data_IF_106906132277
#
_entry.id   IF_106906132277
#
_cell.length_a   1.000
_cell.length_b   1.000
_cell.length_c   1.000
_cell.angle_alpha   90.00
_cell.angle_beta   90.00
_cell.angle_gamma   90.00
#
_symmetry.space_group_name_H-M   'P 1'
#
loop_
_entity.id
_entity.type
_entity.pdbx_description
1 polymer ?
#
# COMPACT_ATOMS: atom_id res chain seq x y z
N UNK A 1 -4.01 16.74 -25.19
CA UNK A 1 -4.73 16.54 -24.00
C UNK A 1 -5.91 17.79 -24.34
N UNK A 2 -7.33 17.70 -24.18
CA UNK A 2 -8.50 18.49 -24.54
C UNK A 2 -7.99 19.74 -23.52
N UNK A 3 -8.47 20.79 -24.17
CA UNK A 3 -7.87 22.46 -22.73
C UNK A 3 -8.59 22.43 -22.37
N UNK A 4 -10.16 22.30 -22.24
CA UNK A 4 -11.19 22.01 -21.29
C UNK A 4 -11.41 20.91 -20.29
N UNK A 5 -10.39 20.66 -20.43
CA UNK A 5 -10.45 19.40 -19.17
C UNK A 5 -9.81 19.53 -17.87
N UNK A 6 -10.15 18.82 -16.42
CA UNK A 6 -9.43 19.70 -15.16
C UNK A 6 -8.15 18.95 -15.21
N UNK A 7 -7.66 17.83 -15.65
CA UNK A 7 -6.55 17.45 -16.24
C UNK A 7 -5.57 18.42 -16.77
N UNK A 8 -6.03 19.06 -17.97
CA UNK A 8 -5.05 19.96 -18.80
C UNK A 8 -4.62 21.17 -17.77
N UNK A 9 -5.91 21.39 -17.01
CA UNK A 9 -5.73 22.99 -16.49
C UNK A 9 -5.07 22.64 -14.83
N UNK A 10 -4.66 21.05 -14.32
CA UNK A 10 -4.31 21.39 -13.61
C UNK A 10 -2.86 20.54 -13.90
N UNK A 11 -2.86 19.95 -14.88
CA UNK A 11 -1.37 19.90 -15.34
C UNK A 11 -0.70 21.07 -16.30
N UNK A 12 -1.49 21.89 -16.63
CA UNK A 12 -0.82 23.22 -16.91
C UNK A 12 -0.60 24.04 -15.66
N UNK A 13 -1.17 24.19 -14.69
CA UNK A 13 -1.15 24.47 -13.24
C UNK A 13 0.42 24.07 -12.83
N UNK A 14 1.03 22.74 -13.35
CA UNK A 14 1.69 22.12 -12.37
C UNK A 14 3.31 22.73 -13.04
N UNK A 15 3.00 22.65 -14.14
CA UNK A 15 3.95 22.97 -15.54
C UNK A 15 4.18 24.38 -15.69
N UNK A 16 3.47 25.69 -15.32
CA UNK A 16 3.64 26.74 -15.31
C UNK A 16 3.91 27.16 -13.79
N UNK A 17 4.28 26.83 -13.33
CA UNK A 17 4.82 26.65 -11.46
C UNK A 17 6.51 26.17 -11.45
N UNK A 18 6.70 25.45 -12.49
CA UNK A 18 8.17 24.62 -12.39
C UNK A 18 8.02 23.63 -11.51
N UNK A 19 7.09 23.09 -11.06
CA UNK A 19 6.75 22.20 -10.13
C UNK A 19 7.84 20.83 -10.82
N UNK A 20 8.06 20.73 -11.65
CA UNK A 20 9.02 19.68 -13.00
C UNK A 20 10.56 19.87 -12.57
N UNK A 21 10.70 21.27 -12.23
CA UNK A 21 12.16 21.39 -11.75
C UNK A 21 12.88 20.57 -11.04
N UNK A 22 12.30 20.62 -9.56
CA UNK A 22 12.53 19.98 -8.70
C UNK A 22 12.07 18.83 -8.40
N UNK A 23 10.91 18.14 -9.51
CA UNK A 23 10.31 16.84 -8.80
C UNK A 23 10.23 15.90 -9.91
N UNK A 24 10.91 16.09 -11.09
CA UNK A 24 11.05 15.22 -12.19
C UNK A 24 12.92 15.25 -12.60
N UNK A 25 13.80 13.95 -12.99
CA UNK A 25 14.97 14.14 -13.44
C UNK A 25 14.26 14.33 -15.02
N UNK A 26 13.48 14.72 -16.00
CA UNK A 26 13.77 14.66 -17.18
C UNK A 26 12.94 16.43 -17.59
N UNK A 27 13.14 17.31 -16.46
CA UNK A 27 12.57 18.64 -17.13
C UNK A 27 13.94 19.36 -17.54
N UNK A 28 13.73 20.14 -18.78
CA UNK A 28 14.80 20.98 -19.09
C UNK A 28 15.06 21.96 -18.73
N UNK A 29 16.08 22.20 -17.44
CA UNK A 29 16.72 23.24 -16.87
C UNK A 29 16.45 24.35 -17.28
N UNK A 30 16.38 25.97 -16.94
CA UNK A 30 16.29 27.30 -17.55
C UNK A 30 18.08 27.44 -17.46
N UNK A 31 18.96 28.33 -18.53
CA UNK A 31 19.85 28.59 -19.09
C UNK A 31 20.89 29.13 -17.77
N UNK A 32 20.20 29.45 -16.71
CA UNK A 32 20.96 30.01 -15.28
C UNK A 32 21.02 28.73 -14.74
N UNK A 33 20.79 27.51 -14.88
CA UNK A 33 20.91 26.45 -13.48
C UNK A 33 22.69 26.08 -13.49
N UNK A 34 23.33 26.44 -14.77
CA UNK A 34 24.52 26.18 -14.69
C UNK A 34 25.26 27.25 -14.15
N UNK A 35 25.09 28.13 -14.11
CA UNK A 35 25.78 29.35 -12.86
C UNK A 35 26.41 28.51 -11.65
N UNK A 36 27.36 29.54 -11.38
CA UNK A 36 28.35 29.20 -10.33
C UNK A 36 27.74 29.09 -8.43
N UNK A 37 26.90 30.01 -8.64
CA UNK A 37 26.04 30.17 -7.66
C UNK A 37 24.54 29.25 -7.71
N UNK A 38 23.91 29.24 -8.71
CA UNK A 38 22.49 28.92 -9.49
C UNK A 38 22.58 27.61 -8.73
N UNK A 39 23.66 26.83 -9.94
CA UNK A 39 23.51 25.27 -9.98
C UNK A 39 23.97 24.56 -8.44
N UNK A 40 24.37 24.77 -7.16
CA UNK A 40 24.54 24.16 -6.61
C UNK A 40 23.53 24.20 -5.69
N UNK A 41 22.74 24.92 -5.42
CA UNK A 41 21.42 25.40 -4.79
C UNK A 41 20.28 24.75 -5.80
N UNK A 42 20.12 24.94 -6.68
CA UNK A 42 18.93 24.29 -7.45
C UNK A 42 19.29 22.70 -7.56
N UNK A 43 20.72 21.97 -7.62
CA UNK A 43 20.57 20.43 -7.31
C UNK A 43 20.74 20.14 -5.91
N UNK A 44 20.68 21.04 -4.82
CA UNK A 44 20.39 21.00 -3.57
C UNK A 44 18.94 20.58 -3.27
N UNK A 45 18.26 21.43 -4.14
CA UNK A 45 16.56 21.61 -4.27
C UNK A 45 15.93 20.38 -5.10
N UNK A 46 16.26 20.16 -6.23
CA UNK A 46 15.94 19.05 -6.77
C UNK A 46 16.16 17.48 -6.12
N UNK A 47 17.57 17.84 -5.36
CA UNK A 47 17.50 16.45 -4.50
C UNK A 47 16.94 16.05 -3.13
N UNK A 48 16.15 17.48 -2.34
CA UNK A 48 15.31 17.07 -1.91
C UNK A 48 14.25 17.24 -2.17
N UNK A 49 13.80 17.50 -3.45
CA UNK A 49 12.26 18.01 -3.76
C UNK A 49 12.31 16.36 -3.94
N UNK A 50 13.42 15.43 -5.01
CA UNK A 50 12.70 14.47 -5.33
C UNK A 50 12.71 13.06 -4.49
N UNK A 51 13.25 13.37 -3.28
CA UNK A 51 13.36 12.58 -1.81
C UNK A 51 11.71 12.81 -1.65
N UNK A 52 11.24 13.56 -1.69
CA UNK A 52 10.05 13.84 -0.93
C UNK A 52 8.69 13.52 -2.14
N UNK A 53 8.96 13.48 -3.45
CA UNK A 53 8.07 13.83 -4.37
C UNK A 53 8.57 13.74 -5.65
N UNK A 54 7.95 12.43 -6.36
CA UNK A 54 8.27 12.14 -7.68
C UNK A 54 7.27 11.97 -8.77
N UNK A 55 7.24 13.26 -9.50
CA UNK A 55 5.96 13.30 -10.72
C UNK A 55 6.15 13.25 -11.73
N UNK A 56 7.01 12.73 -12.09
CA UNK A 56 7.35 11.86 -13.34
C UNK A 56 6.47 10.79 -13.55
N UNK A 57 5.80 9.72 -12.68
CA UNK A 57 5.06 8.82 -12.61
C UNK A 57 3.38 9.54 -12.99
N UNK A 58 3.23 10.69 -12.16
CA UNK A 58 1.94 11.22 -12.33
C UNK A 58 1.58 12.47 -13.78
N UNK A 59 2.85 12.29 -14.21
CA UNK A 59 2.37 13.25 -15.69
C UNK A 59 2.44 12.07 -16.57
N UNK A 60 3.41 11.20 -16.94
CA UNK A 60 3.06 10.42 -17.74
C UNK A 60 2.01 9.42 -17.68
N UNK A 61 1.38 9.26 -16.42
CA UNK A 61 -0.23 8.45 -16.30
C UNK A 61 -0.92 9.02 -16.57
N UNK A 62 -1.32 10.77 -16.28
CA UNK A 62 -2.21 11.74 -17.13
C UNK A 62 -2.16 11.65 -18.38
N UNK A 63 -0.96 11.58 -19.08
CA UNK A 63 -0.33 11.60 -20.30
C UNK A 63 -1.25 10.41 -21.19
N UNK A 64 -0.73 9.33 -20.36
CA UNK A 64 -1.23 7.99 -20.98
C UNK A 64 -2.66 7.41 -20.47
N UNK A 65 -3.26 8.30 -19.98
CA UNK A 65 -4.88 7.59 -19.90
C UNK A 65 -4.71 6.45 -18.53
N UNK A 66 -3.58 6.48 -17.37
CA UNK A 66 -3.35 5.70 -16.81
C UNK A 66 -4.13 6.04 -15.50
N UNK A 67 -3.97 5.49 -14.11
CA UNK A 67 -4.99 5.72 -12.68
C UNK A 67 -3.47 6.64 -12.14
N UNK A 68 -4.35 7.51 -11.90
CA UNK A 68 -3.07 8.59 -10.88
C UNK A 68 -3.30 7.76 -9.67
N UNK A 69 -2.15 7.72 -8.84
CA UNK A 69 -1.48 7.12 -7.74
C UNK A 69 -2.11 8.14 -6.82
N UNK A 70 -3.23 7.73 -5.68
CA UNK A 70 -3.62 8.39 -4.61
C UNK A 70 -2.97 8.98 -3.77
N UNK A 71 -1.21 8.93 -3.38
CA UNK A 71 -0.02 9.34 -2.73
C UNK A 71 -0.02 10.48 -3.51
N UNK A 72 0.12 10.68 -4.84
CA UNK A 72 0.43 11.74 -5.51
C UNK A 72 -0.95 12.95 -5.16
N UNK A 73 -2.10 12.98 -5.48
CA UNK A 73 -2.94 13.34 -4.81
C UNK A 73 -2.83 14.03 -3.58
N UNK A 74 -2.92 13.00 -2.55
CA UNK A 74 -2.87 13.63 -0.90
C UNK A 74 -1.63 14.04 -0.86
N UNK A 75 0.04 14.12 -1.36
CA UNK A 75 1.10 14.73 -1.30
C UNK A 75 1.17 16.13 -2.21
N UNK A 76 -0.34 16.31 -3.09
CA UNK A 76 -0.30 17.71 -3.83
C UNK A 76 -1.56 18.49 -2.86
N UNK A 77 -2.61 17.77 -2.55
CA UNK A 77 -3.19 18.15 -1.65
C UNK A 77 -2.95 19.22 -0.22
N UNK A 78 -2.13 17.88 0.16
CA UNK A 78 -1.43 18.79 1.60
C UNK A 78 -0.60 19.74 1.18
N UNK A 79 0.56 20.40 0.50
CA UNK A 79 1.17 21.36 0.05
C UNK A 79 0.17 22.40 -0.39
N UNK A 80 -0.87 22.03 -0.71
CA UNK A 80 -1.66 23.58 -1.15
C UNK A 80 -2.66 23.62 -0.23
N UNK A 81 -2.77 22.91 1.09
CA UNK A 81 -3.29 23.75 2.39
C UNK A 81 -2.62 24.37 3.08
N UNK A 82 -1.56 23.51 3.58
CA UNK A 82 -0.48 24.30 4.42
C UNK A 82 0.40 25.17 3.35
N UNK A 83 0.48 25.70 2.79
CA UNK A 83 1.16 26.56 1.66
C UNK A 83 2.69 26.06 1.74
N UNK A 84 2.98 24.69 2.31
CA UNK A 84 4.38 24.65 2.49
C UNK A 84 4.98 24.91 0.65
N UNK A 85 4.87 24.49 -0.03
CA UNK A 85 5.11 24.60 -0.85
C UNK A 85 4.92 25.48 -2.34
N UNK A 86 5.90 26.15 -3.64
CA UNK A 86 7.43 25.82 -3.29
C UNK A 86 7.51 26.56 -2.31
N UNK A 87 8.67 26.33 -1.50
CA UNK A 87 9.43 26.52 -0.35
C UNK A 87 9.52 28.13 -0.23
N UNK A 88 9.65 28.64 0.60
CA UNK A 88 9.59 30.46 0.60
C UNK A 88 11.29 31.00 0.33
N UNK A 89 12.63 29.96 0.75
CA UNK A 89 13.23 30.41 -0.20
C UNK A 89 13.36 30.63 -1.52
N UNK A 90 12.92 29.36 -2.04
CA UNK A 90 12.77 29.22 -3.60
C UNK A 90 12.03 29.89 -3.96
N UNK A 91 10.64 30.81 -3.59
CA UNK A 91 9.84 31.89 -3.92
C UNK A 91 10.72 33.44 -3.83
N UNK A 92 11.73 33.31 -3.41
CA UNK A 92 13.10 34.78 -3.15
C UNK A 92 12.91 34.98 -4.21
N UNK A 93 13.38 33.57 -5.51
CA UNK A 93 14.68 33.99 -6.76
C UNK A 93 13.49 33.67 -7.93
N UNK A 94 12.23 32.90 -7.34
CA UNK A 94 11.15 32.28 -8.55
C UNK A 94 9.72 32.85 -8.11
N UNK A 95 10.00 33.93 -7.81
CA UNK A 95 8.46 34.94 -7.98
C UNK A 95 6.85 34.10 -8.28
N UNK A 96 7.06 34.11 -9.71
CA UNK A 96 6.69 33.63 -10.67
C UNK A 96 5.99 32.25 -10.57
N UNK A 97 6.77 30.99 -9.64
CA UNK A 97 6.26 30.17 -8.95
C UNK A 97 5.37 29.92 -7.33
N UNK A 98 4.83 31.29 -7.31
CA UNK A 98 3.76 31.44 -6.18
C UNK A 98 2.93 30.69 -7.11
N UNK A 99 1.79 29.53 -6.07
CA UNK A 99 0.33 29.68 -6.31
C UNK A 99 -0.42 30.37 -6.07
N UNK A 100 -1.66 30.96 -7.16
CA UNK A 100 -2.94 31.69 -6.74
C UNK A 100 -4.01 31.20 -5.83
N UNK A 101 -4.56 32.14 -5.85
CA UNK A 101 -5.71 31.01 -5.01
C UNK A 101 -6.91 30.75 -6.17
N UNK A 102 -6.47 31.24 -7.02
CA UNK A 102 -7.39 30.31 -8.64
C UNK A 102 -6.82 29.25 -9.02
N UNK A 103 -5.65 29.36 -8.63
CA UNK A 103 -4.68 28.12 -9.27
C UNK A 103 -4.92 27.16 -8.20
N UNK A 104 -4.64 27.28 -6.95
CA UNK A 104 -5.24 26.28 -6.03
C UNK A 104 -6.11 25.83 -5.82
N UNK A 105 -7.37 26.56 -6.36
CA UNK A 105 -8.62 26.55 -6.51
C UNK A 105 -9.40 24.90 -7.77
N UNK A 106 -7.97 25.25 -8.61
CA UNK A 106 -7.89 24.47 -9.83
C UNK A 106 -7.42 22.86 -9.18
N UNK A 107 -6.09 23.17 -8.81
CA UNK A 107 -5.85 22.10 -8.62
C UNK A 107 -6.22 21.14 -7.44
N UNK A 108 -6.95 22.12 -6.45
CA UNK A 108 -8.01 21.30 -5.25
C UNK A 108 -9.41 20.77 -5.91
N UNK A 109 -9.74 20.87 -6.92
CA UNK A 109 -11.18 20.67 -7.54
C UNK A 109 -10.85 19.42 -8.47
N UNK A 110 -9.66 19.49 -9.36
CA UNK A 110 -9.25 18.23 -10.28
C UNK A 110 -8.83 17.46 -8.98
N UNK A 111 -8.06 17.73 -8.03
CA UNK A 111 -7.47 16.03 -6.91
C UNK A 111 -9.09 15.62 -6.60
N UNK A 112 -10.19 16.20 -5.97
CA UNK A 112 -11.15 16.16 -5.45
C UNK A 112 -11.82 14.76 -6.57
N UNK A 113 -12.30 15.14 -7.81
CA UNK A 113 -13.10 15.01 -8.79
C UNK A 113 -12.08 13.56 -9.58
N UNK A 114 -10.50 13.84 -9.63
CA UNK A 114 -9.98 12.49 -9.89
C UNK A 114 -10.16 11.39 -8.72
N UNK A 115 -10.10 11.84 -7.47
CA UNK A 115 -10.47 10.79 -6.28
C UNK A 115 -11.54 10.46 -6.19
N UNK A 116 -12.80 11.44 -6.42
CA UNK A 116 -13.97 10.86 -6.33
C UNK A 116 -14.57 9.67 -7.65
N UNK A 117 -13.51 9.98 -8.87
CA UNK A 117 -13.96 9.20 -10.03
C UNK A 117 -13.03 7.57 -9.23
N UNK A 118 -12.16 7.46 -8.64
CA UNK A 118 -11.06 6.70 -8.26
C UNK A 118 -12.06 5.85 -7.35
N UNK A 119 -13.13 6.48 -6.68
CA UNK A 119 -13.80 6.31 -5.86
C UNK A 119 -15.12 5.59 -6.02
N UNK A 120 -15.11 5.53 -7.37
CA UNK A 120 -16.88 5.64 -7.76
C UNK A 120 -17.60 4.66 -7.32
N UNK A 121 -16.68 3.03 -7.35
CA UNK A 121 -17.29 1.55 -7.04
C UNK A 121 -17.32 1.71 -5.62
N UNK A 122 -16.95 3.01 -4.67
CA UNK A 122 -16.91 2.40 -3.39
C UNK A 122 -18.26 2.52 -2.61
N UNK A 123 -18.65 1.89 -2.01
CA UNK A 123 -19.69 1.86 -0.99
C UNK A 123 -19.68 3.56 0.16
N UNK A 124 -18.40 3.90 -0.15
CA UNK A 124 -18.03 4.84 0.86
C UNK A 124 -19.32 6.32 0.55
N UNK A 125 -20.01 6.74 1.60
CA UNK A 125 -20.66 7.90 1.41
C UNK A 125 -20.67 8.79 0.93
N UNK A 126 -21.56 9.40 0.02
CA UNK A 126 -20.74 10.51 -0.92
C UNK A 126 -20.51 12.07 -0.30
N UNK A 127 -20.42 12.04 1.36
CA UNK A 127 -20.49 13.22 1.78
C UNK A 127 -18.51 13.25 2.19
N UNK A 128 -18.14 11.48 1.96
CA UNK A 128 -16.74 11.32 2.00
C UNK A 128 -15.74 10.97 0.96
N UNK A 129 -16.50 10.34 -0.42
CA UNK A 129 -15.97 10.34 -1.47
C UNK A 129 -14.62 10.64 -1.80
N UNK A 130 -14.82 11.73 -1.73
CA UNK A 130 -13.45 12.74 -2.14
C UNK A 130 -12.84 13.08 -1.18
N UNK A 131 -12.45 12.01 -0.13
CA UNK A 131 -11.58 11.79 0.55
C UNK A 131 -10.49 10.77 0.64
N UNK A 132 -9.08 10.81 1.39
CA UNK A 132 -7.93 9.87 0.83
C UNK A 132 -8.32 8.30 1.86
N UNK A 133 -9.28 8.09 2.58
CA UNK A 133 -9.91 6.82 3.34
C UNK A 133 -10.77 6.18 2.72
N UNK A 134 -11.02 5.17 2.39
CA UNK A 134 -11.68 4.33 1.75
C UNK A 134 -12.12 2.80 2.99
N UNK A 135 -13.25 2.78 3.09
CA UNK A 135 -13.88 1.67 3.70
C UNK A 135 -13.03 -0.12 3.03
N UNK A 136 -12.71 -0.58 3.90
CA UNK A 136 -12.76 -2.32 3.50
C UNK A 136 -14.19 -2.97 2.57
N UNK A 137 -14.31 -2.90 0.81
CA UNK A 137 -15.43 -3.51 0.47
C UNK A 137 -14.83 -4.32 -0.81
N UNK A 138 -13.82 -4.64 -1.13
CA UNK A 138 -13.28 -5.43 -2.07
C UNK A 138 -13.19 -7.05 -1.78
N UNK A 139 -14.10 -7.65 -2.29
CA UNK A 139 -13.93 -9.31 -2.08
C UNK A 139 -13.04 -9.69 -2.90
N UNK A 140 -12.26 -10.39 -2.79
CA UNK A 140 -11.29 -11.21 -3.75
C UNK A 140 -11.76 -12.51 -4.07
N UNK A 141 -12.06 -12.84 -5.42
CA UNK A 141 -12.31 -13.87 -6.10
C UNK A 141 -11.26 -15.11 -5.81
N UNK A 142 -11.89 -15.82 -4.94
CA UNK A 142 -11.13 -17.24 -4.86
C UNK A 142 -11.37 -18.42 -5.05
N UNK A 143 -10.62 -19.36 -5.53
CA UNK A 143 -11.19 -20.57 -5.45
C UNK A 143 -11.40 -21.61 -4.01
N UNK A 144 -12.60 -22.13 -3.65
CA UNK A 144 -12.75 -22.65 -2.56
C UNK A 144 -11.90 -24.05 -1.85
N UNK A 145 -11.87 -24.43 -2.70
CA UNK A 145 -10.92 -25.94 -2.84
C UNK A 145 -9.41 -25.52 -2.40
N UNK A 146 -8.94 -24.58 -3.16
CA UNK A 146 -7.57 -24.17 -2.78
C UNK A 146 -7.70 -23.31 -1.60
N UNK A 147 -8.59 -22.39 -1.29
CA UNK A 147 -8.78 -21.81 0.27
C UNK A 147 -8.98 -23.14 1.38
N UNK A 148 -9.19 -23.98 0.85
CA UNK A 148 -9.21 -25.16 2.08
C UNK A 148 -8.16 -25.92 2.28
N UNK A 149 -7.53 -26.15 1.11
CA UNK A 149 -6.01 -26.31 0.99
C UNK A 149 -5.08 -25.39 1.64
N UNK A 150 -5.10 -24.11 1.42
CA UNK A 150 -4.51 -22.81 1.63
C UNK A 150 -4.66 -22.74 3.32
N UNK A 151 -5.50 -23.28 3.90
CA UNK A 151 -5.68 -23.02 5.51
C UNK A 151 -5.37 -23.85 5.92
N UNK A 152 -5.36 -25.40 4.92
CA UNK A 152 -4.69 -26.56 6.06
C UNK A 152 -3.22 -26.41 6.23
N UNK A 153 -2.43 -25.95 4.80
CA UNK A 153 -1.08 -25.70 5.00
C UNK A 153 -0.45 -24.44 6.23
N UNK A 154 -1.83 -23.70 5.77
CA UNK A 154 -0.62 -22.33 6.37
C UNK A 154 -1.22 -22.37 7.94
N UNK A 155 -2.06 -23.40 8.74
CA UNK A 155 -1.36 -24.36 9.80
C UNK A 155 -1.21 -25.98 10.66
N UNK A 156 -0.28 -26.05 9.18
CA UNK A 156 0.83 -27.39 8.86
C UNK A 156 2.03 -27.10 9.80
N UNK A 157 2.55 -27.73 10.27
CA UNK A 157 4.13 -27.43 10.90
C UNK A 157 5.29 -28.37 9.90
N UNK A 158 4.34 -29.14 9.39
CA UNK A 158 5.32 -29.69 8.08
C UNK A 158 6.06 -28.74 7.43
N UNK A 159 5.80 -27.84 7.07
CA UNK A 159 6.39 -26.79 6.52
C UNK A 159 7.64 -26.42 7.30
N UNK A 160 7.51 -26.56 8.41
CA UNK A 160 9.63 -26.46 8.43
C UNK A 160 10.12 -27.11 8.95
N UNK A 161 11.22 -27.37 9.23
CA UNK A 161 12.51 -27.99 8.82
C UNK A 161 12.12 -29.01 9.92
N UNK A 162 11.81 -28.97 10.94
CA UNK A 162 11.58 -29.95 12.40
C UNK A 162 10.34 -30.00 12.74
N UNK A 163 9.33 -29.80 11.82
CA UNK A 163 7.97 -29.98 12.56
C UNK A 163 7.30 -29.72 13.55
N UNK A 164 7.97 -28.40 13.86
CA UNK A 164 7.40 -27.56 15.15
C UNK A 164 6.67 -25.99 14.68
N UNK A 165 7.14 -25.07 13.45
CA UNK A 165 6.60 -23.91 13.12
C UNK A 165 6.00 -24.10 12.14
N UNK A 166 4.90 -23.19 11.75
CA UNK A 166 3.75 -22.90 11.12
C UNK A 166 3.32 -21.49 10.42
N UNK A 167 2.80 -21.17 9.64
CA UNK A 167 2.57 -19.79 9.43
C UNK A 167 1.65 -19.07 10.58
N UNK A 168 0.80 -19.91 11.27
CA UNK A 168 -0.07 -19.77 12.46
C UNK A 168 0.81 -19.19 13.79
N UNK A 169 2.22 -19.92 13.67
CA UNK A 169 2.78 -20.23 14.95
C UNK A 169 2.94 -18.40 15.14
N UNK A 170 3.55 -17.41 13.84
CA UNK A 170 3.77 -16.58 13.88
C UNK A 170 2.90 -15.31 13.49
N UNK A 171 1.54 -15.79 13.08
CA UNK A 171 0.52 -14.80 12.54
C UNK A 171 -0.81 -15.57 12.73
N UNK A 172 -1.03 -15.42 14.17
CA UNK A 172 -2.51 -15.92 14.84
C UNK A 172 -3.27 -15.57 14.72
N UNK A 173 -4.20 -16.17 14.04
CA UNK A 173 -5.70 -15.69 13.65
C UNK A 173 -6.85 -15.35 14.77
N UNK A 174 -6.28 -15.97 16.17
CA UNK A 174 -6.84 -15.32 17.16
C UNK A 174 -6.46 -14.13 17.89
N UNK A 175 -5.31 -14.09 17.27
CA UNK A 175 -3.63 -12.78 18.24
C UNK A 175 -4.06 -11.63 16.73
N UNK A 176 -5.10 -11.01 16.58
CA UNK A 176 -4.64 -10.14 15.38
C UNK A 176 -3.95 -10.59 13.84
N UNK A 177 -3.48 -11.52 13.82
CA UNK A 177 -2.74 -11.88 13.05
C UNK A 177 -1.04 -11.90 13.24
N UNK A 178 -1.01 -11.68 14.09
CA UNK A 178 0.22 -11.68 14.86
C UNK A 178 0.52 -12.04 15.70
N UNK A 179 2.01 -12.51 16.54
CA UNK A 179 2.33 -12.60 17.42
C UNK A 179 2.39 -12.21 18.82
N UNK A 180 2.54 -11.08 18.59
CA UNK A 180 1.89 -10.43 19.54
C UNK A 180 3.79 -9.82 20.42
N UNK A 181 4.70 -10.11 19.31
CA UNK A 181 6.25 -10.18 20.01
C UNK A 181 7.26 -9.30 19.41
N UNK A 182 8.22 -8.71 20.08
CA UNK A 182 9.07 -8.03 19.19
C UNK A 182 9.97 -8.01 18.24
N UNK A 183 9.96 -9.60 18.09
CA UNK A 183 10.66 -10.38 16.98
C UNK A 183 10.02 -12.00 17.36
N UNK A 184 9.47 -12.66 16.15
CA UNK A 184 9.19 -14.16 16.40
C UNK A 184 9.77 -14.66 16.50
N UNK A 185 9.15 -15.92 17.38
CA UNK A 185 10.25 -17.37 18.06
C UNK A 185 10.04 -18.38 16.78
N UNK A 186 10.84 -18.71 15.99
CA UNK A 186 10.77 -19.40 14.65
C UNK A 186 11.52 -21.07 15.66
N UNK A 187 11.85 -21.54 13.97
CA UNK A 187 12.48 -23.13 14.26
C UNK A 187 13.59 -22.92 15.68
N UNK A 188 13.55 -24.12 16.51
CA UNK A 188 14.65 -23.89 17.52
C UNK A 188 14.65 -23.36 18.87
N UNK A 189 13.62 -22.53 18.16
CA UNK A 189 13.49 -21.38 19.35
C UNK A 189 14.26 -19.95 19.27
N UNK A 190 14.59 -19.73 18.09
CA UNK A 190 15.16 -18.94 17.63
C UNK A 190 14.51 -17.70 17.50
N UNK A 191 15.32 -16.48 17.76
CA UNK A 191 14.15 -15.03 17.70
C UNK A 191 14.69 -14.27 16.65
N UNK A 192 13.87 -13.66 15.60
CA UNK A 192 14.35 -12.76 14.24
C UNK A 192 13.94 -11.68 15.09
N UNK A 193 14.64 -10.66 14.10
CA UNK A 193 14.85 -9.43 13.88
C UNK A 193 14.28 -7.85 13.79
N UNK A 194 12.91 -8.69 13.73
CA UNK A 194 11.99 -7.76 13.15
C UNK A 194 10.24 -8.76 13.58
N UNK A 195 8.94 -7.75 13.77
CA UNK A 195 7.70 -8.06 14.32
C UNK A 195 7.55 -8.44 12.95
N UNK A 196 6.53 -9.57 13.52
CA UNK A 196 5.65 -9.96 12.34
C UNK A 196 4.38 -9.04 12.11
N UNK A 197 4.13 -8.41 10.72
CA UNK A 197 3.18 -8.04 9.99
C UNK A 197 2.05 -8.68 10.41
N UNK A 198 0.93 -7.98 10.57
CA UNK A 198 -0.66 -9.25 10.38
C UNK A 198 -0.69 -9.65 9.05
N UNK A 199 -1.48 -10.97 8.96
CA UNK A 199 -1.86 -11.32 8.06
C UNK A 199 -3.27 -11.01 7.20
N UNK A 200 -4.05 -9.95 8.05
CA UNK A 200 -5.36 -9.65 7.75
C UNK A 200 -5.09 -8.59 6.87
N UNK A 201 -5.67 -8.21 6.04
CA UNK A 201 -5.91 -7.17 4.78
C UNK A 201 -4.68 -7.06 4.18
N UNK A 202 -3.46 -8.29 4.29
CA UNK A 202 -2.40 -8.31 3.87
C UNK A 202 -2.43 -8.68 2.34
N UNK A 203 -3.51 -8.74 1.45
CA UNK A 203 -3.78 -8.94 0.09
C UNK A 203 -4.50 -7.86 -0.60
N UNK A 204 -4.31 -6.52 0.44
CA UNK A 204 -4.46 -5.28 -0.41
C UNK A 204 -2.88 -4.30 -0.65
N UNK A 205 -2.39 -4.82 0.14
CA UNK A 205 -1.11 -4.56 0.04
C UNK A 205 0.33 -4.77 -0.89
N UNK A 206 0.34 -3.65 -1.69
CA UNK A 206 0.90 -3.20 -3.03
C UNK A 206 2.42 -4.21 -2.91
N UNK A 207 2.82 -4.54 -1.82
CA UNK A 207 4.06 -5.63 -1.74
C UNK A 207 4.22 -6.40 -0.63
N UNK A 208 4.87 -7.04 -0.43
CA UNK A 208 4.73 -7.69 0.98
C UNK A 208 5.93 -7.75 1.66
N UNK A 209 6.47 -7.92 2.75
CA UNK A 209 7.26 -7.88 3.40
C UNK A 209 7.32 -6.09 4.22
N UNK A 210 8.01 -5.79 5.15
CA UNK A 210 8.57 -4.95 5.92
C UNK A 210 9.43 -3.41 4.85
N UNK A 211 9.87 -4.36 4.23
CA UNK A 211 10.71 -3.57 2.81
C UNK A 211 10.19 -3.87 1.53
N UNK A 212 9.17 -4.81 1.24
CA UNK A 212 8.52 -4.71 0.24
C UNK A 212 9.34 -5.70 -1.06
N UNK A 213 10.25 -6.33 -0.97
CA UNK A 213 11.22 -7.33 -1.34
C UNK A 213 10.07 -8.48 -2.31
N UNK A 214 8.69 -8.91 -1.92
CA UNK A 214 8.04 -9.51 -2.46
C UNK A 214 7.00 -9.23 -2.81
N UNK A 215 6.69 -9.77 -4.50
CA UNK A 215 5.36 -8.62 -5.02
C UNK A 215 4.51 -8.75 -4.51
N UNK A 216 3.90 -10.49 -4.22
CA UNK A 216 2.18 -10.70 -3.60
C UNK A 216 2.53 -11.84 -2.75
N UNK A 217 1.60 -11.85 -2.34
CA UNK A 217 0.98 -13.01 -1.35
C UNK A 217 1.70 -14.36 -1.40
N UNK A 218 1.70 -14.93 -2.88
CA UNK A 218 2.51 -16.17 -2.86
C UNK A 218 4.14 -16.14 -3.07
N UNK A 219 4.65 -14.70 -3.67
CA UNK A 219 5.71 -14.60 -3.61
C UNK A 219 6.51 -14.50 -2.17
N UNK A 220 5.70 -13.91 -1.13
CA UNK A 220 6.06 -13.86 0.34
C UNK A 220 5.46 -15.01 0.78
N UNK A 221 5.12 -16.34 0.78
CA UNK A 221 4.69 -17.33 0.84
C UNK A 221 5.84 -18.46 0.98
N UNK A 222 6.62 -18.11 -0.09
CA UNK A 222 7.76 -19.00 -0.34
C UNK A 222 9.48 -18.62 -0.01
N UNK A 223 9.02 -17.62 0.79
CA UNK A 223 10.24 -17.21 1.79
C UNK A 223 10.21 -17.88 3.23
N UNK A 224 9.58 -17.71 4.04
CA UNK A 224 9.13 -18.17 5.47
C UNK A 224 10.01 -19.29 5.82
N UNK A 225 9.65 -20.56 4.59
CA UNK A 225 9.71 -22.48 4.55
C UNK A 225 10.89 -22.22 4.44
N UNK A 226 12.33 -21.69 4.20
CA UNK A 226 13.75 -21.67 4.01
C UNK A 226 14.36 -20.72 4.99
N UNK A 227 13.58 -19.86 5.82
CA UNK A 227 14.41 -19.02 6.51
C UNK A 227 15.14 -19.64 7.69
N UNK A 228 15.90 -19.58 7.94
CA UNK A 228 16.68 -20.45 9.23
C UNK A 228 16.43 -19.87 10.61
N UNK A 229 15.93 -19.21 10.36
CA UNK A 229 15.55 -18.31 11.45
C UNK A 229 13.98 -18.63 12.01
N UNK A 230 13.08 -18.71 10.66
CA UNK A 230 11.82 -18.86 11.08
C UNK A 230 11.48 -20.24 10.83
N UNK A 231 11.44 -20.24 10.15
CA UNK A 231 11.31 -22.35 9.70
C UNK A 231 12.19 -23.60 9.33
N UNK A 232 13.26 -23.19 8.63
CA UNK A 232 14.70 -24.03 8.18
C UNK A 232 14.27 -25.35 7.46
N UNK A 233 13.29 -24.81 6.69
CA UNK A 233 13.62 -26.66 6.06
C UNK A 233 14.23 -26.30 4.55
N UNK A 234 15.29 -27.72 4.45
CA UNK A 234 16.64 -27.64 3.73
C UNK A 234 15.83 -27.19 2.02
N UNK A 235 14.42 -27.35 1.74
CA UNK A 235 14.46 -27.13 0.27
C UNK A 235 12.97 -27.40 -0.06
N UNK A 236 12.22 -27.27 -1.11
CA UNK A 236 10.72 -27.72 -1.42
C UNK A 236 10.37 -29.56 -1.47
N UNK A 237 11.28 -29.82 -1.83
CA UNK A 237 11.38 -31.36 -1.68
C UNK A 237 11.53 -32.43 0.19
N UNK A 238 11.85 -31.58 0.93
CA UNK A 238 11.51 -31.93 2.39
C UNK A 238 10.10 -31.91 2.65
N UNK A 239 9.82 -30.43 2.27
CA UNK A 239 8.46 -30.62 2.48
C UNK A 239 7.14 -31.10 1.92
N UNK A 240 7.68 -31.16 0.68
CA UNK A 240 6.61 -32.51 -0.40
C UNK A 240 6.60 -33.75 0.12
N UNK A 241 8.10 -34.55 0.29
CA UNK A 241 8.19 -35.81 1.02
C UNK A 241 7.36 -35.77 2.45
N UNK A 242 7.18 -34.98 3.49
CA UNK A 242 6.63 -34.79 4.95
C UNK A 242 5.10 -34.56 4.23
N UNK A 243 4.75 -33.78 3.28
CA UNK A 243 2.81 -33.56 2.92
C UNK A 243 2.59 -34.54 1.95
N UNK A 244 3.43 -35.59 1.27
CA UNK A 244 2.96 -36.33 0.39
C UNK A 244 2.28 -37.56 1.20
N UNK A 245 2.97 -37.85 2.30
CA UNK A 245 2.72 -38.87 3.43
C UNK A 245 1.42 -38.89 4.14
N UNK A 246 1.01 -37.65 3.78
CA UNK A 246 -0.62 -37.43 4.48
C UNK A 246 -1.97 -37.98 3.09
N UNK A 247 -2.69 -38.84 3.44
CA UNK A 247 -3.63 -39.56 2.61
C UNK A 247 -4.63 -38.30 2.02
N UNK A 248 -5.40 -37.30 2.95
CA UNK A 248 -6.19 -36.05 3.25
C UNK A 248 -5.80 -34.90 2.71
N UNK A 249 -4.18 -34.53 2.89
CA UNK A 249 -3.60 -33.39 2.07
C UNK A 249 -3.76 -33.74 0.68
N UNK A 250 -2.99 -34.97 0.74
CA UNK A 250 -2.80 -35.59 -1.26
C UNK A 250 -4.23 -35.48 -1.65
N UNK A 251 -5.56 -36.00 -1.10
CA UNK A 251 -6.77 -35.77 -1.74
C UNK A 251 -7.21 -34.26 -2.14
N UNK A 252 -6.68 -33.29 -1.07
CA UNK A 252 -7.09 -31.90 -1.46
C UNK A 252 -6.24 -31.40 -2.30
N UNK A 253 -4.85 -31.62 -2.83
CA UNK A 253 -4.42 -31.58 -3.97
C UNK A 253 -4.84 -32.14 -5.16
N UNK A 254 -5.16 -33.30 -5.02
CA UNK A 254 -6.10 -33.94 -6.15
C UNK A 254 -7.20 -32.82 -6.67
N UNK A 255 -7.94 -32.34 -5.32
CA UNK A 255 -9.15 -31.61 -6.23
C UNK A 255 -8.88 -30.11 -6.52
N UNK A 256 -7.71 -29.83 -5.57
CA UNK A 256 -7.36 -28.13 -6.21
C UNK A 256 -6.18 -28.24 -7.09
N UNK A 257 -5.27 -29.15 -7.65
CA UNK A 257 -4.22 -28.89 -8.60
C UNK A 257 -4.08 -30.09 -9.20
N UNK A 258 -5.09 -31.09 -9.53
CA UNK A 258 -4.86 -32.64 -10.34
C UNK A 258 -3.81 -33.40 -9.54
N UNK A 259 -3.10 -33.01 -8.23
CA UNK A 259 -2.28 -33.89 -7.14
C UNK A 259 -1.25 -33.10 -7.61
N UNK A 260 -0.88 -32.16 -7.91
CA UNK A 260 0.51 -31.69 -7.78
C UNK A 260 0.74 -31.12 -6.42
N UNK A 261 1.72 -31.62 -6.11
CA UNK A 261 2.01 -31.06 -4.65
C UNK A 261 3.75 -30.35 -4.89
N UNK A 262 3.93 -28.94 -5.03
CA UNK A 262 4.65 -28.31 -5.94
C UNK A 262 5.15 -27.00 -5.14
N UNK A 263 6.18 -26.28 -4.77
CA UNK A 263 6.43 -25.13 -3.96
C UNK A 263 5.54 -23.99 -4.39
N UNK A 264 5.08 -23.61 -6.06
CA UNK A 264 4.08 -23.21 -6.43
C UNK A 264 2.42 -23.84 -5.93
N UNK A 265 2.50 -24.97 -6.04
CA UNK A 265 0.99 -25.14 -5.47
C UNK A 265 0.54 -25.28 -4.32
N UNK A 266 1.65 -24.97 -3.45
CA UNK A 266 1.32 -25.34 -2.11
C UNK A 266 1.45 -23.47 -1.67
N UNK A 267 2.19 -22.68 -2.49
CA UNK A 267 2.63 -21.09 -2.20
C UNK A 267 1.15 -20.25 -2.61
N UNK A 268 0.71 -21.08 -3.78
CA UNK A 268 -0.39 -20.48 -4.41
C UNK A 268 -1.40 -20.82 -3.81
N UNK A 269 -1.85 -22.08 -2.51
CA UNK A 269 -3.11 -22.42 -1.85
C UNK A 269 -2.75 -21.81 -0.78
N UNK A 270 -2.07 -21.38 -0.29
CA UNK A 270 -1.36 -20.07 0.94
C UNK A 270 -2.24 -19.03 0.70
N UNK A 271 -1.49 -18.64 -0.54
CA UNK A 271 -1.94 -17.11 -0.97
C UNK A 271 -3.97 -17.00 -1.22
N UNK A 272 -3.91 -17.99 -1.82
CA UNK A 272 -5.94 -18.14 -1.59
C UNK A 272 -6.46 -18.00 -0.92
N UNK A 273 -5.85 -18.75 0.41
CA UNK A 273 -6.46 -18.62 1.83
C UNK A 273 -6.43 -16.90 2.16
N UNK A 274 -5.19 -16.47 2.12
CA UNK A 274 -4.59 -15.42 2.89
C UNK A 274 -5.80 -13.82 2.13
N UNK A 275 -5.82 -13.93 0.65
CA UNK A 275 -7.11 -13.55 0.32
C UNK A 275 -8.36 -13.53 0.42
N UNK A 276 -8.87 -14.61 1.48
CA UNK A 276 -10.07 -14.61 2.39
C UNK A 276 -9.78 -13.96 4.01
N UNK A 277 -8.79 -13.80 4.00
CA UNK A 277 -8.93 -13.01 5.57
C UNK A 277 -8.73 -10.90 5.32
N UNK A 278 -9.75 -10.99 5.13
CA UNK A 278 -10.36 -9.48 5.37
C UNK A 278 -11.06 -9.16 6.32
N UNK A 279 -10.81 -7.83 6.58
CA UNK A 279 -11.60 -7.87 8.23
C UNK A 279 -12.15 -6.34 7.86
N UNK A 280 -13.58 -6.51 6.58
CA UNK A 280 -14.72 -5.59 6.65
C UNK A 280 -15.46 -5.51 7.91
N UNK A 281 -16.16 -4.00 7.66
CA UNK A 281 -17.16 -3.91 8.56
C UNK A 281 -16.55 -3.18 9.97
N UNK A 282 -15.72 -2.61 10.21
CA UNK A 282 -15.19 -1.67 11.16
C UNK A 282 -16.05 -0.28 11.48
N UNK A 283 -15.83 -0.44 12.64
CA UNK A 283 -17.05 0.77 13.14
C UNK A 283 -16.36 1.80 12.03
N UNK A 284 -14.88 2.06 11.99
CA UNK A 284 -14.54 2.90 11.00
C UNK A 284 -15.37 2.93 9.52
N UNK A 285 -15.44 1.88 8.77
CA UNK A 285 -15.83 1.12 7.65
C UNK A 285 -17.80 1.62 7.60
N UNK A 286 -18.20 1.38 8.96
CA UNK A 286 -19.59 2.29 8.57
C UNK A 286 -19.90 3.26 8.84
N UNK A 287 -18.89 4.04 9.51
CA UNK A 287 -19.16 5.54 9.65
C UNK A 287 -18.71 6.14 7.97
N UNK A 288 -17.55 5.35 7.19
CA UNK A 288 -17.24 5.28 6.36
C UNK A 288 -18.93 5.51 5.48
N UNK A 289 -19.31 4.39 5.47
CA UNK A 289 -20.86 4.43 4.44
C UNK A 289 -21.57 4.87 4.97
N UNK A 290 -21.83 5.66 5.55
CA UNK A 290 -22.49 6.47 6.67
C UNK A 290 -23.09 6.94 7.62
N UNK A 291 -23.03 5.56 8.77
CA UNK A 291 -23.58 5.75 9.73
C UNK A 291 -22.60 6.71 10.20
N UNK A 292 -22.93 7.91 10.55
CA UNK A 292 -22.73 8.96 11.44
C UNK A 292 -22.06 8.66 12.57
N UNK A 293 -22.70 7.96 13.34
CA UNK A 293 -22.77 7.69 15.26
C UNK A 293 -21.99 6.19 15.33
N UNK A 294 -21.46 5.12 14.08
CA UNK A 294 -20.76 4.45 14.04
C UNK A 294 -19.43 4.55 14.89
N UNK A 295 -18.72 5.97 15.12
CA UNK A 295 -17.42 6.16 15.78
C UNK A 295 -18.59 7.49 16.35
N UNK A 296 -17.46 7.30 17.85
CA UNK A 296 -18.09 8.64 18.61
C UNK A 296 -17.28 10.01 18.32
N UNK A 297 -17.18 10.74 19.41
CA UNK A 297 -16.75 12.04 18.95
C UNK A 297 -15.45 12.24 19.45
N UNK A 298 -14.63 11.42 20.32
CA UNK A 298 -13.23 10.92 20.70
C UNK A 298 -12.92 10.58 19.48
N UNK A 299 -13.21 9.73 18.95
CA UNK A 299 -12.61 8.78 17.55
C UNK A 299 -12.88 9.64 16.53
N UNK A 300 -14.07 10.79 16.35
CA UNK A 300 -14.23 11.62 15.41
C UNK A 300 -13.12 13.11 15.38
N UNK A 301 -12.88 13.09 16.37
CA UNK A 301 -11.75 13.86 16.78
C UNK A 301 -10.37 13.53 16.77
N UNK A 302 -10.00 12.36 16.66
CA UNK A 302 -8.98 11.34 16.57
C UNK A 302 -8.87 11.62 14.93
N UNK A 303 -9.68 11.35 14.41
CA UNK A 303 -9.60 11.91 12.68
C UNK A 303 -9.18 12.88 12.76
N UNK A 304 -10.02 13.80 12.83
CA UNK A 304 -9.70 15.84 12.53
C UNK A 304 -8.03 15.61 13.26
N UNK A 305 -7.91 15.03 14.01
CA UNK A 305 -5.92 15.41 14.36
C UNK A 305 -5.37 14.27 13.69
N UNK A 306 -5.62 13.01 12.81
CA UNK A 306 -5.26 12.54 11.88
C UNK A 306 -5.01 12.96 10.48
N UNK A 307 -6.11 13.81 9.97
CA UNK A 307 -6.30 14.72 8.83
C UNK A 307 -5.42 15.89 8.79
N UNK A 308 -5.11 16.55 9.95
CA UNK A 308 -4.86 17.85 10.36
C UNK A 308 -2.95 17.83 10.62
N UNK A 309 -2.47 16.65 11.07
CA UNK A 309 -0.73 16.23 10.87
C UNK A 309 -1.08 15.20 9.79
N UNK A 310 -1.72 15.59 8.69
CA UNK A 310 -1.78 14.85 7.26
C UNK A 310 -1.21 13.04 7.90
N UNK A 311 -0.97 12.09 8.55
CA UNK A 311 -0.90 11.04 8.45
C UNK A 311 -1.92 9.94 7.10
N UNK A 312 -3.25 10.66 6.90
CA UNK A 312 -3.13 10.41 5.48
C UNK A 312 -2.58 10.79 4.40
N UNK A 313 -1.40 11.20 4.10
CA UNK A 313 -0.83 11.31 3.25
C UNK A 313 0.39 10.06 2.96
N UNK A 314 0.59 8.80 4.02
CA UNK A 314 0.70 8.15 3.33
C UNK A 314 -0.20 6.68 4.32
N UNK A 315 -0.56 7.09 5.32
CA UNK A 315 -1.92 5.60 5.39
C UNK A 315 -3.37 6.03 5.30
N UNK A 316 -3.81 5.41 4.22
CA UNK A 316 -4.55 6.08 3.31
C UNK A 316 -5.22 4.95 2.16
N UNK A 317 -6.41 5.08 1.64
CA UNK A 317 -6.77 4.10 0.74
C UNK A 317 -7.98 3.01 1.82
N UNK A 318 -7.93 2.11 0.89
CA UNK A 318 -8.37 0.74 1.89
C UNK A 318 -7.79 -0.17 2.68
N UNK A 319 -6.50 -0.15 2.36
CA UNK A 319 -4.91 -0.95 3.18
C UNK A 319 -4.96 -0.70 4.49
N UNK A 320 -5.81 1.02 5.08
CA UNK A 320 -5.10 1.62 6.40
C UNK A 320 -6.46 1.61 7.05
N UNK A 321 -7.41 1.09 6.67
CA UNK A 321 -8.64 1.22 7.99
C UNK A 321 -8.57 0.48 9.05
N UNK A 322 -7.38 -0.25 9.66
CA UNK A 322 -7.02 -0.44 10.67
C UNK A 322 -6.71 0.61 11.62
N UNK A 323 -6.28 1.08 11.76
CA UNK A 323 -5.49 2.17 12.49
C UNK A 323 -6.59 3.38 13.24
N UNK A 324 -7.60 3.09 12.97
CA UNK A 324 -8.86 4.11 13.51
C UNK A 324 -9.69 3.40 15.18
#
# INVERSE_FOLDING_TARGET
MDKSSLDYQAMKVLSDKGCAYCHTNESEMPFYSEWPIAKPLMNADIQTGMKHFEITQLFNGIQNNEPVSEVALARIEKVLYDGSMPPKLYQSMHWSAGISNEEKHTLLKWIRQTRANIHQDSPVDDSRREGTLQPIYTQFEVNEDRVKLGKALYHDTRLSGDDTVSCATCHGLDTGGVDNLVGSVGIHGQVGGINAPTVFNSAYNKLQFWDGRANDLQDQAGGPPFNPIEMGSEGWQQIIDKLSRDPELVAKFNKSYNGEITGDTITHAIAEFEKTLVTPNSRFDQYLTGNSDAIDDHEKYGLTLFKQYSCDTCHKGREYTLLI
#
